data_IF_578275677680
#
_entry.id   IF_578275677680
#
_cell.length_a   1.000
_cell.length_b   1.000
_cell.length_c   1.000
_cell.angle_alpha   90.00
_cell.angle_beta   90.00
_cell.angle_gamma   90.00
#
_symmetry.space_group_name_H-M   'P 1'
#
loop_
_entity.id
_entity.type
_entity.pdbx_description
1 polymer ?
#
# COMPACT_ATOMS: atom_id res chain seq x y z
N UNK A 1 -13.19 -6.02 6.37
CA UNK A 1 -13.97 -4.86 6.42
C UNK A 1 -13.12 -3.57 6.91
N UNK A 2 -12.75 -3.98 8.69
CA UNK A 2 -12.06 -3.27 9.74
C UNK A 2 -10.74 -3.17 9.17
N UNK A 3 -9.94 -3.54 8.07
CA UNK A 3 -8.70 -2.89 7.95
C UNK A 3 -8.97 -1.44 7.00
N UNK A 4 -9.94 -1.33 6.48
CA UNK A 4 -9.87 0.27 5.76
C UNK A 4 -10.42 1.36 6.30
N UNK A 5 -10.36 1.19 7.93
CA UNK A 5 -11.12 2.02 8.92
C UNK A 5 -10.36 3.00 9.45
N UNK A 6 -9.18 2.61 9.41
CA UNK A 6 -7.92 2.94 10.19
C UNK A 6 -7.84 4.56 9.50
N UNK A 7 -7.59 4.44 8.09
CA UNK A 7 -6.71 5.17 7.19
C UNK A 7 -7.85 6.53 6.97
N UNK A 8 -9.11 5.72 7.04
CA UNK A 8 -10.68 6.98 6.82
C UNK A 8 -10.65 7.46 8.02
N UNK A 9 -10.02 7.39 9.29
CA UNK A 9 -10.30 7.76 10.53
C UNK A 9 -9.39 8.83 10.73
N UNK A 10 -7.70 8.70 10.23
CA UNK A 10 -6.61 9.06 9.98
C UNK A 10 -7.34 10.43 9.36
N UNK A 11 -7.25 10.23 8.03
CA UNK A 11 -7.80 11.10 6.99
C UNK A 11 -9.12 12.08 7.16
N UNK A 12 -9.86 11.74 8.51
CA UNK A 12 -10.96 12.77 8.85
C UNK A 12 -10.40 13.43 9.94
N UNK A 13 -9.23 13.20 10.79
CA UNK A 13 -8.62 13.58 11.53
C UNK A 13 -7.62 14.94 11.28
N UNK A 14 -6.91 14.79 9.88
CA UNK A 14 -6.09 15.50 9.52
C UNK A 14 -7.10 16.53 8.49
N UNK A 15 -8.18 16.20 8.10
CA UNK A 15 -9.12 17.35 7.66
C UNK A 15 -9.63 18.36 8.55
N UNK A 16 -9.91 17.83 9.49
CA UNK A 16 -11.09 18.11 10.97
C UNK A 16 -9.55 19.00 11.37
N UNK A 17 -8.21 18.85 11.55
CA UNK A 17 -7.15 19.52 12.03
C UNK A 17 -6.98 20.84 11.19
N UNK A 18 -6.97 20.43 10.14
CA UNK A 18 -6.08 21.31 9.22
C UNK A 18 -7.70 22.68 9.80
N UNK A 19 -8.57 22.39 9.37
CA UNK A 19 -9.96 23.29 9.61
C UNK A 19 -9.97 24.09 11.05
N UNK A 20 -9.57 23.08 11.78
CA UNK A 20 -9.30 23.63 13.64
C UNK A 20 -8.59 24.40 13.66
N UNK A 21 -7.11 24.56 12.80
CA UNK A 21 -6.33 25.60 12.87
C UNK A 21 -6.33 26.68 12.77
N UNK A 22 -7.56 26.64 11.26
CA UNK A 22 -7.57 27.57 10.51
C UNK A 22 -8.49 28.78 11.39
N UNK A 23 -9.73 27.86 11.89
CA UNK A 23 -10.51 28.82 13.06
C UNK A 23 -10.18 29.35 14.21
N UNK A 24 -9.01 28.40 15.00
CA UNK A 24 -8.18 28.99 16.43
C UNK A 24 -7.66 30.15 15.59
N UNK A 25 -6.74 30.56 14.39
CA UNK A 25 -6.22 31.46 13.60
C UNK A 25 -7.37 32.72 13.83
N UNK A 26 -7.98 32.69 13.55
CA UNK A 26 -9.21 33.77 13.29
C UNK A 26 -9.92 34.30 14.12
N UNK A 27 -10.12 32.70 15.94
CA UNK A 27 -10.83 33.21 17.07
C UNK A 27 -10.15 33.71 18.28
N UNK A 28 -8.85 34.67 18.05
CA UNK A 28 -7.68 35.20 18.88
C UNK A 28 -6.66 34.51 19.04
N UNK A 29 -6.30 33.25 18.30
CA UNK A 29 -5.40 32.82 17.63
C UNK A 29 -4.42 32.17 19.06
N UNK A 30 -5.23 31.07 19.77
CA UNK A 30 -5.27 30.75 20.99
C UNK A 30 -4.20 29.49 20.86
N UNK A 31 -2.53 29.87 21.43
CA UNK A 31 -1.95 28.78 21.47
C UNK A 31 -1.98 27.58 22.23
N UNK A 32 -2.50 27.49 23.25
CA UNK A 32 -3.33 26.26 23.67
C UNK A 32 -3.86 25.49 22.30
N UNK A 33 -4.91 25.69 22.10
CA UNK A 33 -5.62 25.07 20.76
C UNK A 33 -5.01 24.92 19.76
N UNK A 34 -4.00 25.67 19.29
CA UNK A 34 -3.30 25.10 18.28
C UNK A 34 -2.48 23.92 18.40
N UNK A 35 -1.69 23.74 19.89
CA UNK A 35 -1.16 22.98 20.39
C UNK A 35 -1.82 21.22 20.46
N UNK A 36 -2.68 22.11 20.95
CA UNK A 36 -3.66 20.70 20.98
C UNK A 36 -4.26 19.76 19.62
N UNK A 37 -4.66 20.74 19.00
CA UNK A 37 -5.16 20.21 17.48
C UNK A 37 -3.89 19.94 17.27
N UNK A 38 -2.12 19.95 17.29
CA UNK A 38 -1.49 19.81 16.49
C UNK A 38 -0.63 18.41 17.12
N UNK A 39 -1.04 18.15 17.96
CA UNK A 39 -0.84 16.96 18.89
C UNK A 39 -1.72 15.79 18.64
N UNK A 40 -2.74 16.17 18.27
CA UNK A 40 -3.66 14.98 17.83
C UNK A 40 -3.12 14.75 16.25
N UNK A 41 -3.08 15.80 15.86
CA UNK A 41 -2.65 15.15 14.08
C UNK A 41 -1.32 14.49 14.40
N UNK A 42 -0.37 14.85 15.50
CA UNK A 42 0.87 14.02 15.02
C UNK A 42 0.99 12.21 15.82
N UNK A 43 -0.39 12.52 16.91
CA UNK A 43 -0.80 10.50 17.08
C UNK A 43 -1.37 10.23 15.88
N UNK A 44 -2.29 10.79 15.31
CA UNK A 44 -3.09 10.34 13.68
C UNK A 44 -1.83 9.64 12.96
N UNK A 45 -0.55 10.48 12.85
CA UNK A 45 0.28 10.52 11.96
C UNK A 45 1.23 9.25 12.33
N UNK A 46 1.29 8.93 13.22
CA UNK A 46 2.07 8.18 13.94
C UNK A 46 1.39 6.34 13.93
N UNK A 47 0.00 6.43 14.18
CA UNK A 47 -0.94 5.46 14.03
C UNK A 47 -0.95 5.30 12.65
N UNK A 48 -1.02 6.14 11.37
CA UNK A 48 -1.05 6.08 10.22
C UNK A 48 0.23 5.24 9.79
N UNK A 49 1.11 6.14 10.09
CA UNK A 49 2.70 5.42 9.59
C UNK A 49 3.37 4.06 10.07
N UNK A 50 2.67 3.11 11.38
CA UNK A 50 2.61 2.10 11.76
C UNK A 50 1.68 1.05 11.11
N UNK A 51 0.50 1.65 10.66
CA UNK A 51 -0.28 0.99 10.05
C UNK A 51 0.02 0.69 8.69
N UNK A 52 0.59 1.73 8.08
CA UNK A 52 1.79 1.33 7.03
C UNK A 52 2.72 0.31 6.58
N UNK A 53 3.28 0.46 8.01
CA UNK A 53 4.69 -0.68 8.07
C UNK A 53 4.21 -1.70 8.11
N UNK A 54 2.89 -1.97 9.11
CA UNK A 54 2.95 -3.33 9.54
C UNK A 54 1.88 -4.21 8.14
N UNK A 55 1.31 -3.31 7.39
CA UNK A 55 -0.03 -3.69 6.41
C UNK A 55 1.16 -4.35 5.15
N UNK A 56 0.80 -5.61 4.85
CA UNK A 56 2.23 -6.04 3.37
C UNK A 56 1.70 -4.89 2.58
N UNK A 57 2.27 -3.95 1.72
CA UNK A 57 2.67 -4.06 0.64
C UNK A 57 2.07 -5.02 -0.26
N UNK A 58 1.19 -4.89 -1.56
CA UNK A 58 1.51 -5.17 -2.77
C UNK A 58 2.86 -4.89 -2.99
N UNK A 59 3.75 -5.89 -2.96
CA UNK A 59 5.09 -5.15 -3.26
C UNK A 59 5.55 -5.12 -4.63
N UNK A 60 6.12 -3.65 -4.70
CA UNK A 60 6.14 -3.34 -5.85
C UNK A 60 7.26 -3.27 -6.68
N UNK A 61 6.64 -4.20 -8.47
CA UNK A 61 7.37 -4.06 -9.53
C UNK A 61 9.23 -4.72 -8.83
N UNK A 62 9.79 -4.44 -8.19
CA UNK A 62 11.00 -5.05 -8.35
C UNK A 62 11.48 -6.06 -7.61
N UNK A 63 10.04 -6.84 -7.13
CA UNK A 63 9.79 -8.25 -6.77
C UNK A 63 9.75 -9.08 -7.93
N UNK A 64 8.79 -8.43 -8.86
CA UNK A 64 8.12 -9.07 -10.17
C UNK A 64 9.35 -9.65 -10.65
N UNK A 65 10.52 -8.66 -10.59
CA UNK A 65 11.79 -8.93 -12.14
C UNK A 65 12.34 -10.13 -11.61
N UNK A 66 12.54 -9.92 -10.16
CA UNK A 66 13.51 -11.10 -9.70
C UNK A 66 12.42 -13.16 -9.09
N UNK A 67 11.00 -12.44 -10.19
CA UNK A 67 10.35 -13.74 -9.94
C UNK A 67 10.06 -14.78 -11.45
N UNK A 68 10.21 -13.08 -12.02
CA UNK A 68 10.04 -13.47 -13.58
C UNK A 68 11.39 -14.45 -13.96
N UNK A 69 12.19 -13.47 -13.48
CA UNK A 69 14.04 -14.26 -13.56
C UNK A 69 13.47 -15.86 -13.20
N UNK A 70 13.45 -16.22 -12.04
CA UNK A 70 13.23 -17.55 -11.78
C UNK A 70 11.63 -18.58 -12.83
N UNK A 71 11.16 -17.51 -12.76
CA UNK A 71 10.31 -18.14 -13.79
C UNK A 71 10.64 -19.00 -15.03
N UNK A 72 11.05 -17.84 -15.84
CA UNK A 72 12.16 -18.18 -16.95
C UNK A 72 12.98 -19.36 -16.30
N UNK A 73 13.62 -19.64 -15.58
CA UNK A 73 14.88 -20.56 -15.20
C UNK A 73 14.26 -21.97 -15.63
N UNK A 74 12.46 -21.88 -14.79
CA UNK A 74 11.53 -23.02 -14.57
C UNK A 74 11.30 -23.27 -15.92
N UNK A 75 10.61 -22.71 -16.73
CA UNK A 75 10.17 -22.96 -18.25
C UNK A 75 11.27 -23.13 -18.88
N UNK A 76 12.56 -22.17 -18.67
CA UNK A 76 14.27 -22.97 -19.50
C UNK A 76 14.10 -24.68 -19.21
N UNK A 77 14.11 -24.78 -17.70
CA UNK A 77 14.71 -25.79 -17.78
C UNK A 77 13.54 -27.42 -17.66
N UNK A 78 12.65 -26.85 -17.99
CA UNK A 78 11.02 -27.46 -18.58
C UNK A 78 11.55 -27.88 -20.05
N UNK A 79 11.45 -26.87 -20.87
CA UNK A 79 11.75 -26.64 -22.22
C UNK A 79 12.94 -28.05 -22.35
N UNK A 80 14.38 -27.64 -21.91
CA UNK A 80 15.63 -28.56 -21.82
C UNK A 80 15.05 -30.36 -21.62
N UNK A 81 14.54 -30.55 -20.75
CA UNK A 81 14.03 -31.50 -20.23
C UNK A 81 12.80 -32.00 -21.06
N UNK A 82 12.43 -31.56 -22.47
CA UNK A 82 11.64 -32.23 -23.49
C UNK A 82 10.63 -31.80 -23.48
N UNK A 83 9.88 -30.90 -22.70
CA UNK A 83 8.44 -30.05 -22.45
C UNK A 83 8.73 -28.92 -24.14
N UNK A 84 7.60 -29.24 -24.60
CA UNK A 84 7.21 -28.48 -26.42
C UNK A 84 7.06 -27.15 -25.83
N UNK A 85 7.70 -26.03 -26.28
CA UNK A 85 8.09 -25.17 -25.61
C UNK A 85 6.99 -24.39 -25.79
N UNK A 86 5.83 -24.29 -26.86
CA UNK A 86 4.59 -23.84 -27.25
C UNK A 86 3.60 -24.23 -26.20
N UNK A 87 3.46 -25.18 -25.80
CA UNK A 87 2.40 -26.13 -24.53
C UNK A 87 2.59 -25.19 -23.59
N UNK A 88 3.67 -25.18 -23.05
CA UNK A 88 4.48 -24.84 -21.59
C UNK A 88 4.07 -23.23 -21.58
N UNK A 89 5.03 -22.19 -22.81
CA UNK A 89 4.44 -20.95 -22.99
C UNK A 89 2.49 -20.49 -23.00
N UNK A 90 2.00 -21.45 -23.58
CA UNK A 90 0.59 -21.41 -23.55
C UNK A 90 -0.13 -21.41 -22.18
N UNK A 91 0.25 -22.62 -21.66
CA UNK A 91 0.05 -23.02 -20.15
C UNK A 91 0.31 -21.40 -18.74
N UNK A 92 1.53 -21.12 -18.87
CA UNK A 92 2.07 -20.18 -18.05
C UNK A 92 1.14 -18.84 -18.52
N UNK A 93 0.84 -18.41 -19.85
CA UNK A 93 -0.11 -17.68 -20.42
C UNK A 93 -1.68 -17.44 -20.32
N UNK A 94 -1.91 -19.37 -19.66
CA UNK A 94 -3.01 -19.27 -19.30
C UNK A 94 -3.52 -19.06 -17.41
N UNK A 95 -2.53 -19.72 -16.80
CA UNK A 95 -2.05 -19.33 -15.79
C UNK A 95 -2.12 -17.94 -14.83
N UNK A 96 -1.50 -16.73 -16.25
CA UNK A 96 -1.78 -15.49 -16.04
C UNK A 96 -3.09 -14.69 -15.83
N UNK A 97 -3.72 -15.54 -17.07
CA UNK A 97 -4.86 -14.72 -17.45
C UNK A 97 -5.87 -15.46 -16.00
N UNK A 98 -5.45 -16.52 -15.32
CA UNK A 98 -6.30 -16.72 -14.22
C UNK A 98 -6.31 -15.87 -13.27
N UNK A 99 -5.26 -15.49 -12.90
CA UNK A 99 -4.46 -14.06 -11.79
C UNK A 99 -5.09 -12.81 -11.87
N UNK A 100 -5.27 -12.92 -13.08
CA UNK A 100 -5.79 -11.42 -12.99
C UNK A 100 -7.30 -11.31 -13.39
N UNK A 101 -7.91 -11.88 -12.66
CA UNK A 101 -9.67 -12.09 -12.41
C UNK A 101 -9.93 -12.00 -11.12
#
# INVERSE_FOLDING_TARGET
MARRWIPRVCAGIFVAGIAGLIISSVAGNNAGVVLSIGLVIVFAAIALLTYGAVTPKQRIEAFDEARAEQLEAQVTALVAAGAPEDDVRALVRDAMRMSQR
#
